data_IF_975150900103
#
_entry.id   IF_975150900103
#
_cell.length_a   1.000
_cell.length_b   1.000
_cell.length_c   1.000
_cell.angle_alpha   90.00
_cell.angle_beta   90.00
_cell.angle_gamma   90.00
#
_symmetry.space_group_name_H-M   'P 1'
#
loop_
_entity.id
_entity.type
_entity.pdbx_description
1 polymer ?
#
# COMPACT_ATOMS: atom_id res chain seq x y z
N UNK A 1 8.48 -34.87 -20.72
CA UNK A 1 8.73 -34.30 -19.33
C UNK A 1 9.31 -32.63 -19.47
N UNK A 2 8.82 -31.94 -18.09
CA UNK A 2 9.24 -30.78 -18.04
C UNK A 2 10.06 -30.35 -16.94
N UNK A 3 11.18 -30.18 -17.25
CA UNK A 3 12.04 -29.59 -15.98
C UNK A 3 11.48 -28.62 -15.52
N UNK A 4 10.76 -28.66 -14.12
CA UNK A 4 11.18 -27.92 -13.38
C UNK A 4 11.98 -27.00 -12.67
N UNK A 5 12.89 -26.21 -13.20
CA UNK A 5 14.25 -25.32 -12.45
C UNK A 5 13.50 -24.59 -11.06
N UNK A 6 13.65 -25.12 -9.78
CA UNK A 6 13.25 -24.32 -8.80
C UNK A 6 14.23 -23.14 -8.51
N UNK A 7 13.41 -22.02 -9.05
CA UNK A 7 14.35 -21.01 -8.59
C UNK A 7 14.36 -20.01 -6.90
N UNK A 8 15.45 -19.89 -6.58
CA UNK A 8 15.06 -19.52 -5.27
C UNK A 8 15.65 -17.70 -5.42
N UNK A 9 14.06 -17.73 -5.61
CA UNK A 9 13.41 -15.48 -5.38
C UNK A 9 12.27 -15.82 -6.01
N UNK A 10 10.87 -16.60 -6.08
CA UNK A 10 9.47 -16.22 -6.17
C UNK A 10 9.55 -16.28 -7.25
N UNK A 11 10.15 -15.71 -9.09
CA UNK A 11 10.14 -15.58 -9.98
C UNK A 11 10.10 -16.23 -10.96
N UNK A 12 9.16 -16.89 -11.77
CA UNK A 12 9.01 -17.27 -12.82
C UNK A 12 10.08 -16.84 -14.03
N UNK A 13 10.30 -17.88 -14.62
CA UNK A 13 11.41 -17.58 -16.11
C UNK A 13 10.30 -17.78 -17.22
N UNK A 14 10.11 -17.15 -18.40
CA UNK A 14 9.95 -16.96 -19.97
C UNK A 14 11.08 -17.32 -20.51
N UNK A 15 11.40 -18.58 -21.57
CA UNK A 15 11.95 -18.19 -22.90
C UNK A 15 11.58 -17.54 -23.87
N UNK A 16 11.84 -16.56 -24.36
CA UNK A 16 12.01 -16.31 -26.06
C UNK A 16 12.23 -17.30 -26.73
N UNK A 17 11.32 -17.24 -27.80
CA UNK A 17 11.73 -18.95 -28.76
C UNK A 17 12.49 -17.86 -29.82
N UNK A 18 12.32 -16.60 -30.35
CA UNK A 18 13.16 -16.50 -31.37
C UNK A 18 14.81 -15.85 -31.10
N UNK A 19 14.82 -15.13 -29.94
CA UNK A 19 16.55 -14.69 -29.41
C UNK A 19 17.09 -16.12 -28.36
N UNK A 20 15.98 -16.83 -28.07
CA UNK A 20 16.97 -18.16 -27.30
C UNK A 20 16.79 -17.42 -25.69
N UNK A 21 16.50 -15.82 -25.61
CA UNK A 21 16.88 -15.90 -23.95
C UNK A 21 15.82 -15.81 -22.89
N UNK A 22 16.30 -15.99 -21.80
CA UNK A 22 15.51 -16.26 -20.76
C UNK A 22 14.87 -14.81 -19.92
N UNK A 23 13.41 -14.59 -19.71
CA UNK A 23 12.54 -13.23 -19.14
C UNK A 23 12.32 -13.46 -18.09
N UNK A 24 12.23 -12.57 -17.02
CA UNK A 24 11.36 -12.95 -16.21
C UNK A 24 10.16 -12.52 -16.45
N UNK A 25 9.27 -13.69 -16.13
CA UNK A 25 7.85 -13.85 -16.25
C UNK A 25 7.22 -12.76 -14.93
N UNK A 26 7.09 -11.54 -15.41
CA UNK A 26 6.35 -10.63 -14.90
C UNK A 26 5.03 -10.60 -15.23
N UNK A 27 4.16 -12.35 -14.65
CA UNK A 27 2.74 -11.31 -14.92
C UNK A 27 2.38 -10.32 -13.42
N UNK A 28 2.12 -8.85 -14.05
CA UNK A 28 2.18 -7.92 -13.25
C UNK A 28 0.12 -7.87 -12.91
N UNK A 29 0.24 -9.14 -12.42
CA UNK A 29 -1.24 -8.89 -11.46
C UNK A 29 -1.24 -8.09 -10.33
N UNK A 30 -2.59 -6.96 -10.90
CA UNK A 30 -2.80 -6.12 -9.70
C UNK A 30 -2.91 -6.95 -8.57
N UNK A 31 -2.10 -6.06 -7.10
CA UNK A 31 -2.58 -6.47 -5.92
C UNK A 31 -3.58 -6.39 -5.31
N UNK A 32 -4.62 -7.10 -5.06
CA UNK A 32 -5.38 -6.72 -3.96
C UNK A 32 -5.29 -7.44 -2.65
N UNK A 33 -5.86 -6.75 -1.75
CA UNK A 33 -6.19 -7.10 -0.32
C UNK A 33 -5.38 -6.38 0.69
N UNK A 34 -4.73 -6.84 2.13
CA UNK A 34 -3.98 -5.49 2.37
C UNK A 34 -2.73 -5.90 2.82
N UNK A 35 -2.26 -4.85 2.30
CA UNK A 35 -0.50 -4.44 2.59
C UNK A 35 -0.25 -4.29 4.11
N UNK A 36 0.79 -4.62 4.46
CA UNK A 36 1.19 -4.20 6.11
C UNK A 36 2.87 -3.90 5.72
N UNK A 37 3.46 -2.75 6.54
CA UNK A 37 4.37 -2.37 6.47
C UNK A 37 4.72 -2.71 8.25
N UNK A 38 6.38 -2.89 8.59
CA UNK A 38 6.62 -3.02 9.98
C UNK A 38 7.91 -2.10 9.97
N UNK A 39 8.27 -1.73 11.35
CA UNK A 39 9.39 -1.31 11.23
C UNK A 39 10.35 -2.66 11.62
N UNK A 40 11.60 -2.28 11.76
CA UNK A 40 12.57 -3.18 11.92
C UNK A 40 12.94 -3.66 13.49
N UNK A 41 11.67 -3.29 14.54
CA UNK A 41 11.72 -4.44 15.64
C UNK A 41 10.15 -4.66 15.61
N UNK A 42 9.45 -5.06 14.25
CA UNK A 42 8.26 -6.05 14.11
C UNK A 42 7.20 -4.78 14.13
N UNK A 43 7.18 -3.89 15.03
CA UNK A 43 6.14 -3.30 15.62
C UNK A 43 5.60 -2.89 13.87
N UNK A 44 3.98 -2.40 13.69
CA UNK A 44 3.35 -1.81 12.64
C UNK A 44 4.11 -0.81 12.44
N UNK A 45 3.89 -0.36 11.02
CA UNK A 45 4.37 1.09 10.84
C UNK A 45 3.57 1.56 9.68
N UNK A 46 2.80 0.74 8.93
CA UNK A 46 1.68 1.61 7.82
C UNK A 46 0.90 0.31 7.13
N UNK A 47 -0.31 0.34 7.39
CA UNK A 47 -1.19 -0.54 6.26
C UNK A 47 -2.03 0.25 5.22
N UNK A 48 -2.15 -0.26 4.32
CA UNK A 48 -3.09 -0.03 2.86
C UNK A 48 -4.31 -1.17 2.93
N UNK A 49 -5.28 -1.00 2.31
CA UNK A 49 -6.24 -1.75 1.29
C UNK A 49 -6.02 -1.59 0.10
N UNK A 50 -5.41 -2.16 -0.60
CA UNK A 50 -5.90 -2.47 -2.30
C UNK A 50 -7.02 -3.22 -2.84
N UNK A 51 -7.06 -2.52 -3.91
CA UNK A 51 -8.14 -3.20 -4.84
C UNK A 51 -7.73 -3.17 -6.23
N UNK A 52 -7.12 -4.25 -6.98
CA UNK A 52 -6.57 -4.03 -8.19
C UNK A 52 -5.53 -3.23 -8.58
N UNK A 53 -4.85 -3.14 -7.38
CA UNK A 53 -3.20 -2.28 -7.76
C UNK A 53 -2.85 -1.00 -7.32
N UNK A 54 -4.88 -0.38 -7.02
CA UNK A 54 -5.16 1.03 -6.39
C UNK A 54 -5.78 0.87 -5.14
N UNK A 55 -4.90 1.77 -4.44
CA UNK A 55 -5.50 2.50 -2.69
C UNK A 55 -7.34 2.17 -2.92
N UNK A 56 -7.95 1.03 -2.15
CA UNK A 56 -9.55 1.00 -2.13
C UNK A 56 -9.71 0.93 -0.58
N UNK A 57 -9.81 1.20 0.15
CA UNK A 57 -10.08 1.25 1.44
C UNK A 57 -9.53 1.94 2.66
N UNK A 58 -8.77 1.88 3.47
CA UNK A 58 -8.45 2.39 4.90
C UNK A 58 -6.62 2.12 4.17
N UNK A 59 -6.22 3.61 4.68
CA UNK A 59 -4.40 3.64 4.95
C UNK A 59 -4.53 3.98 6.52
N UNK A 60 -3.78 3.10 7.23
CA UNK A 60 -3.50 3.51 8.24
C UNK A 60 -1.25 3.70 8.39
N UNK A 61 -1.28 4.84 9.19
CA UNK A 61 0.73 5.01 9.51
C UNK A 61 0.18 4.84 11.09
N UNK A 62 1.70 4.53 11.36
CA UNK A 62 1.96 4.54 13.32
C UNK A 62 2.99 5.40 13.08
N UNK A 63 3.68 5.84 14.14
CA UNK A 63 4.97 5.56 15.04
C UNK A 63 5.37 4.77 15.62
N UNK A 64 6.55 4.36 15.50
CA UNK A 64 7.52 3.51 16.78
C UNK A 64 7.22 3.58 17.54
N UNK A 65 5.99 4.40 18.38
CA UNK A 65 5.74 4.06 20.02
C UNK A 65 4.56 3.59 19.71
N UNK A 66 3.88 3.60 18.38
CA UNK A 66 3.00 2.55 17.94
C UNK A 66 1.31 3.25 17.98
N UNK A 67 1.83 4.79 18.17
CA UNK A 67 0.65 5.75 18.16
C UNK A 67 0.26 6.01 16.75
N UNK A 68 -1.20 6.51 16.38
CA UNK A 68 -1.32 6.92 15.38
C UNK A 68 -0.76 7.63 14.54
N UNK A 69 0.11 7.93 13.44
CA UNK A 69 0.64 9.27 12.96
C UNK A 69 -0.58 9.77 11.72
N UNK A 70 -1.40 9.00 11.27
CA UNK A 70 -1.98 9.11 10.48
C UNK A 70 -3.09 8.31 9.59
N UNK A 71 -4.59 8.50 9.35
CA UNK A 71 -5.66 7.70 9.24
C UNK A 71 -6.13 8.26 7.42
N UNK A 72 -6.75 7.25 6.64
CA UNK A 72 -7.36 8.24 5.51
C UNK A 72 -8.12 6.78 5.09
N UNK A 73 -8.90 7.28 4.26
CA UNK A 73 -9.91 7.02 3.60
C UNK A 73 -9.93 6.32 1.79
N UNK A 74 -9.20 5.94 1.11
CA UNK A 74 -9.51 5.74 -0.80
C UNK A 74 -10.33 4.88 -1.29
N UNK A 75 -10.71 5.54 -2.27
CA UNK A 75 -11.60 4.78 -3.67
C UNK A 75 -11.25 4.95 -4.64
N UNK A 76 -10.83 3.80 -5.32
CA UNK A 76 -10.20 3.26 -6.79
C UNK A 76 -9.04 4.77 -6.80
N UNK A 77 -7.95 5.10 -5.67
CA UNK A 77 -6.65 5.50 -5.78
C UNK A 77 -6.68 6.77 -5.22
N UNK A 78 -7.89 7.26 -4.96
CA UNK A 78 -8.16 8.36 -4.44
C UNK A 78 -9.06 8.73 -3.21
N UNK A 79 -7.85 9.55 -2.42
CA UNK A 79 -8.49 10.37 -1.03
C UNK A 79 -10.34 10.13 -1.27
N UNK A 80 -10.86 9.60 -0.75
CA UNK A 80 -12.35 9.54 -0.62
C UNK A 80 -12.83 9.84 1.24
N UNK A 81 -13.35 10.22 1.91
CA UNK A 81 -13.45 10.58 3.52
C UNK A 81 -12.71 11.30 3.78
N UNK A 82 -12.00 11.11 5.35
CA UNK A 82 -11.73 11.98 6.44
C UNK A 82 -9.99 11.52 6.45
N UNK A 83 -9.11 12.92 6.19
CA UNK A 83 -7.71 12.46 6.61
C UNK A 83 -7.59 13.03 7.98
N UNK A 84 -6.72 12.42 8.36
CA UNK A 84 -6.47 13.22 9.92
C UNK A 84 -4.85 12.47 10.32
N UNK A 85 -4.36 13.27 10.57
CA UNK A 85 -2.91 13.50 11.05
C UNK A 85 -2.47 14.04 12.63
N UNK A 86 -2.23 13.47 13.15
CA UNK A 86 -1.39 13.42 14.85
C UNK A 86 0.04 13.67 14.53
N UNK A 87 0.29 13.96 15.70
CA UNK A 87 2.06 14.01 16.05
C UNK A 87 2.45 12.68 16.87
N UNK A 88 3.28 12.59 17.61
CA UNK A 88 3.92 11.60 17.87
C UNK A 88 3.49 11.63 19.70
N UNK A 89 3.17 13.16 20.20
CA UNK A 89 2.60 13.37 21.49
C UNK A 89 0.84 13.25 21.43
N UNK A 90 0.39 13.08 20.04
CA UNK A 90 -0.81 12.56 20.10
C UNK A 90 -2.08 13.57 19.62
N UNK A 91 -1.19 14.78 19.64
CA UNK A 91 -2.20 15.98 19.07
C UNK A 91 -2.48 16.03 17.64
N UNK A 92 -3.66 16.36 17.45
CA UNK A 92 -4.08 16.42 15.68
C UNK A 92 -3.47 17.58 15.30
N UNK A 93 -2.55 17.58 14.08
CA UNK A 93 -1.54 18.42 13.75
C UNK A 93 -3.07 18.46 12.29
N UNK A 94 -3.88 17.66 11.87
CA UNK A 94 -4.99 18.21 10.69
C UNK A 94 -6.10 16.82 10.69
N UNK A 95 -6.88 17.93 10.17
CA UNK A 95 -8.17 16.52 9.64
C UNK A 95 -9.08 17.21 8.68
N UNK A 96 -8.90 16.47 7.67
CA UNK A 96 -9.41 17.33 6.32
C UNK A 96 -10.35 16.27 5.57
N UNK A 97 -11.50 16.48 5.26
CA UNK A 97 -12.43 15.89 4.31
C UNK A 97 -12.07 15.74 2.43
N UNK A 98 -11.91 14.61 2.53
CA UNK A 98 -11.91 15.08 0.50
C UNK A 98 -13.19 13.94 0.09
N UNK A 99 -13.23 14.36 -1.22
CA UNK A 99 -13.89 13.56 -1.92
C UNK A 99 -13.29 13.26 -3.12
N UNK A 100 -12.96 12.36 -3.93
CA UNK A 100 -12.65 12.37 -5.14
C UNK A 100 -10.90 12.93 -5.55
N UNK A 101 -10.36 12.86 -4.04
CA UNK A 101 -9.13 13.77 -4.68
C UNK A 101 -9.19 14.90 -4.09
N UNK A 102 -10.12 15.83 -3.53
CA UNK A 102 -10.01 17.03 -3.78
C UNK A 102 -10.93 17.46 -2.00
N UNK A 103 -10.26 18.48 -1.66
CA UNK A 103 -10.67 18.88 -0.55
C UNK A 103 -11.89 19.45 -0.35
N UNK A 104 -12.59 18.99 0.65
CA UNK A 104 -14.20 19.82 0.71
C UNK A 104 -14.09 20.09 1.91
N UNK A 105 -13.28 19.74 2.65
CA UNK A 105 -13.08 20.47 4.06
C UNK A 105 -12.48 20.30 5.19
N UNK A 106 -12.12 21.46 5.33
CA UNK A 106 -10.74 21.45 6.76
C UNK A 106 -11.42 21.28 8.27
N UNK A 107 -11.36 20.59 9.08
CA UNK A 107 -12.11 19.67 9.94
C UNK A 107 -10.97 20.58 11.05
N UNK A 108 -9.59 21.08 10.82
CA UNK A 108 -9.04 21.42 12.27
C UNK A 108 -9.01 22.67 12.49
N UNK A 109 -9.95 22.57 13.72
CA UNK A 109 -10.33 24.11 14.52
C UNK A 109 -8.76 24.25 15.51
#
# INVERSE_FOLDING_TARGET
>A
MSLKMKSVGGGSLVRDKVTGLWHHDVEREPFTGRALEKFPDGTQRAEADFLNGKKDGMERFWYANGRLKSEGQWFDGRRNGVFREWREDGKPISANRFKNGQLIENLAE
#
